data_IF_654823516343
#
_entry.id   IF_654823516343
#
_cell.length_a   1.000
_cell.length_b   1.000
_cell.length_c   1.000
_cell.angle_alpha   90.00
_cell.angle_beta   90.00
_cell.angle_gamma   90.00
#
_symmetry.space_group_name_H-M   'P 1'
#
loop_
_entity.id
_entity.type
_entity.pdbx_description
1 polymer ?
#
# COMPACT_ATOMS: atom_id res chain seq x y z
N UNK A 1 -56.04 -8.77 -35.29
CA UNK A 1 -55.90 -7.58 -34.65
C UNK A 1 -54.83 -7.18 -35.09
N UNK A 2 -54.51 -5.75 -35.80
CA UNK A 2 -53.42 -5.47 -36.34
C UNK A 2 -52.60 -4.78 -35.01
N UNK A 3 -53.30 -3.67 -34.01
CA UNK A 3 -52.79 -2.85 -32.83
C UNK A 3 -51.82 -3.39 -31.88
N UNK A 4 -51.93 -4.79 -31.28
CA UNK A 4 -51.81 -5.08 -30.69
C UNK A 4 -49.99 -5.51 -30.65
N UNK A 5 -49.71 -5.55 -31.94
CA UNK A 5 -48.65 -6.22 -32.30
C UNK A 5 -47.40 -4.65 -32.26
N UNK A 6 -48.42 -3.39 -32.49
CA UNK A 6 -47.50 -2.32 -32.85
C UNK A 6 -46.80 -1.68 -31.19
N UNK A 7 -48.30 -2.17 -29.98
CA UNK A 7 -47.61 -1.48 -28.45
C UNK A 7 -46.98 -2.48 -28.38
N UNK A 8 -46.87 -3.68 -28.56
CA UNK A 8 -45.87 -4.60 -27.85
C UNK A 8 -43.92 -4.22 -28.34
N UNK A 9 -44.30 -3.95 -29.80
CA UNK A 9 -43.07 -3.00 -30.29
C UNK A 9 -42.46 -2.16 -29.63
N UNK A 10 -43.38 -1.43 -29.48
CA UNK A 10 -42.95 0.18 -28.89
C UNK A 10 -42.16 -0.11 -26.96
N UNK A 11 -43.39 -1.17 -26.32
CA UNK A 11 -43.28 -1.66 -25.17
C UNK A 11 -41.67 -2.37 -24.71
N UNK A 12 -41.43 -3.02 -26.01
CA UNK A 12 -40.12 -3.85 -25.73
C UNK A 12 -39.08 -2.64 -25.96
N UNK A 13 -39.12 -1.66 -26.92
CA UNK A 13 -38.36 -0.55 -27.25
C UNK A 13 -37.98 0.11 -25.88
N UNK A 14 -39.23 0.64 -24.93
CA UNK A 14 -38.98 1.09 -24.03
C UNK A 14 -38.38 0.72 -22.86
N UNK A 15 -38.45 -0.94 -23.30
CA UNK A 15 -37.51 -1.37 -21.89
C UNK A 15 -36.41 -2.42 -22.47
N UNK A 16 -36.15 -2.05 -23.54
CA UNK A 16 -34.55 -1.99 -23.99
C UNK A 16 -33.74 -0.93 -23.89
N UNK A 17 -34.28 0.22 -23.63
CA UNK A 17 -33.99 1.76 -23.50
C UNK A 17 -33.26 1.77 -21.86
N UNK A 18 -34.28 1.14 -21.24
CA UNK A 18 -34.64 1.29 -19.81
C UNK A 18 -33.44 0.32 -19.44
N UNK A 19 -33.21 -0.87 -20.02
CA UNK A 19 -32.55 -1.81 -19.54
C UNK A 19 -30.70 -1.55 -20.16
N UNK A 20 -30.58 -1.00 -21.12
CA UNK A 20 -29.29 -0.23 -20.80
C UNK A 20 -28.57 1.13 -20.30
N UNK A 21 -29.47 1.79 -19.64
CA UNK A 21 -29.25 2.94 -19.15
C UNK A 21 -29.36 2.48 -17.78
N UNK A 22 -29.87 1.37 -17.06
CA UNK A 22 -29.37 0.81 -16.00
C UNK A 22 -28.01 0.00 -15.50
N UNK A 23 -27.68 -0.56 -16.95
CA UNK A 23 -26.92 -1.17 -17.21
C UNK A 23 -25.23 -0.01 -17.57
N UNK A 24 -25.61 1.03 -18.13
CA UNK A 24 -24.96 2.03 -18.24
C UNK A 24 -24.27 2.90 -16.79
N UNK A 25 -25.45 2.88 -15.99
CA UNK A 25 -24.99 3.47 -14.35
C UNK A 25 -24.37 1.84 -13.79
N UNK A 26 -24.79 1.07 -13.61
CA UNK A 26 -23.84 -0.12 -13.14
C UNK A 26 -22.22 0.00 -13.40
N UNK A 27 -22.23 0.52 -14.86
CA UNK A 27 -20.98 0.30 -15.27
C UNK A 27 -20.09 1.32 -14.56
N UNK A 28 -20.90 2.80 -14.40
CA UNK A 28 -20.29 4.06 -14.08
C UNK A 28 -20.05 3.48 -12.29
N UNK A 29 -20.93 3.06 -12.03
CA UNK A 29 -20.64 3.06 -10.51
C UNK A 29 -19.59 1.93 -10.23
N UNK A 30 -19.37 1.11 -10.93
CA UNK A 30 -18.56 -0.15 -10.94
C UNK A 30 -17.04 0.57 -11.24
N UNK A 31 -16.35 1.58 -12.28
CA UNK A 31 -15.40 2.46 -12.48
C UNK A 31 -15.53 3.56 -11.52
N UNK A 32 -16.28 4.05 -11.02
CA UNK A 32 -15.79 5.01 -9.57
C UNK A 32 -15.56 3.94 -8.52
N UNK A 33 -16.16 2.76 -7.99
CA UNK A 33 -15.58 2.04 -7.09
C UNK A 33 -13.80 1.76 -7.09
N UNK A 34 -13.85 0.85 -8.40
CA UNK A 34 -12.64 0.86 -8.79
C UNK A 34 -11.38 1.85 -8.57
N UNK A 35 -11.90 2.96 -8.85
CA UNK A 35 -11.26 4.68 -8.89
C UNK A 35 -10.87 5.06 -7.17
N UNK A 36 -12.01 4.81 -6.77
CA UNK A 36 -11.97 5.31 -5.64
C UNK A 36 -11.07 4.10 -4.33
N UNK A 37 -11.29 2.73 -4.50
CA UNK A 37 -10.55 2.02 -3.86
C UNK A 37 -8.88 2.02 -4.35
N UNK A 38 -8.59 2.14 -5.92
CA UNK A 38 -7.48 2.39 -5.79
C UNK A 38 -7.10 3.59 -5.35
N UNK A 39 -7.14 4.91 -5.37
CA UNK A 39 -7.02 5.91 -4.75
C UNK A 39 -6.46 6.04 -3.29
N UNK A 40 -7.30 5.12 -2.66
CA UNK A 40 -7.05 4.91 -1.26
C UNK A 40 -5.97 4.02 -1.06
N UNK A 41 -6.19 2.61 -2.15
CA UNK A 41 -4.78 2.04 -1.87
C UNK A 41 -3.39 2.81 -1.72
N UNK A 42 -3.32 4.04 -2.95
CA UNK A 42 -2.21 4.65 -3.39
C UNK A 42 -2.14 5.31 -2.44
N UNK A 43 -3.35 6.10 -1.95
CA UNK A 43 -3.20 7.10 -0.79
C UNK A 43 -1.85 6.60 0.74
N UNK A 44 -2.61 5.40 1.08
CA UNK A 44 -2.20 4.47 2.05
C UNK A 44 -0.39 3.97 1.69
N UNK A 45 0.07 3.88 0.27
CA UNK A 45 0.87 3.30 0.01
C UNK A 45 1.77 4.56 0.21
N UNK A 46 1.41 5.38 -0.63
CA UNK A 46 2.38 6.53 -0.30
C UNK A 46 2.63 7.50 1.17
N UNK A 47 1.71 6.95 1.52
CA UNK A 47 1.43 7.75 3.18
C UNK A 47 2.83 6.72 3.91
N UNK A 48 2.27 5.46 3.59
CA UNK A 48 3.44 4.35 4.25
C UNK A 48 4.87 4.91 4.12
N UNK A 49 5.16 5.03 2.95
CA UNK A 49 6.41 5.44 1.84
C UNK A 49 7.28 7.14 2.21
N UNK A 50 6.47 7.65 2.39
CA UNK A 50 6.24 9.17 2.51
C UNK A 50 6.34 9.72 4.16
N UNK A 51 5.80 8.91 4.90
CA UNK A 51 4.91 9.57 6.18
C UNK A 51 5.87 8.99 7.20
N UNK A 52 5.48 9.44 8.77
CA UNK A 52 6.49 9.16 9.94
C UNK A 52 5.14 7.74 10.31
N UNK A 53 5.56 6.57 10.01
CA UNK A 53 4.89 5.72 10.69
C UNK A 53 5.83 4.55 11.22
N UNK A 54 5.11 4.98 12.67
CA UNK A 54 5.47 4.12 13.49
C UNK A 54 4.82 2.53 13.37
N UNK A 55 5.38 1.51 13.92
CA UNK A 55 4.27 0.71 13.97
C UNK A 55 3.54 0.87 15.43
N UNK A 56 4.07 0.77 16.34
CA UNK A 56 3.30 1.15 17.56
C UNK A 56 3.64 2.25 17.80
N UNK A 57 2.52 3.47 19.27
CA UNK A 57 2.92 4.36 19.37
C UNK A 57 3.78 4.46 20.72
N UNK A 58 4.77 5.03 21.21
CA UNK A 58 5.39 5.09 22.53
C UNK A 58 4.67 4.68 23.72
N UNK A 59 5.31 4.03 24.47
CA UNK A 59 6.80 3.23 24.74
C UNK A 59 6.85 2.77 23.55
N UNK A 60 6.56 1.73 23.17
CA UNK A 60 7.02 0.45 22.06
C UNK A 60 7.42 -0.37 22.91
N UNK A 61 8.32 -1.28 22.50
CA UNK A 61 9.35 -2.40 22.56
C UNK A 61 10.66 -2.73 22.11
N UNK A 62 11.52 -2.63 22.85
CA UNK A 62 12.81 -2.71 22.32
C UNK A 62 13.13 -4.55 21.62
N UNK A 63 13.50 -4.43 20.85
CA UNK A 63 14.20 -5.58 20.07
C UNK A 63 15.76 -5.67 19.44
N UNK A 64 16.26 -6.93 19.73
CA UNK A 64 17.37 -7.02 19.07
C UNK A 64 17.47 -7.59 17.73
N UNK A 65 18.10 -6.76 16.50
CA UNK A 65 17.79 -7.17 15.14
C UNK A 65 19.21 -7.23 15.08
N UNK A 66 19.59 -8.15 13.90
CA UNK A 66 20.21 -8.52 13.36
C UNK A 66 21.18 -8.49 12.29
N UNK A 67 22.30 -7.73 11.25
CA UNK A 67 22.30 -7.66 10.21
C UNK A 67 23.42 -8.27 9.52
N UNK A 68 22.94 -9.23 8.71
CA UNK A 68 23.97 -10.21 8.08
C UNK A 68 25.32 -9.05 7.36
N UNK A 69 26.47 -9.47 6.67
CA UNK A 69 27.24 -9.18 6.03
C UNK A 69 26.61 -9.37 4.19
N UNK A 70 26.06 -10.40 4.13
CA UNK A 70 24.98 -10.46 2.65
C UNK A 70 23.67 -10.26 2.24
N UNK A 71 23.33 -9.47 3.72
CA UNK A 71 21.99 -9.01 4.09
C UNK A 71 22.01 -8.27 2.76
N UNK A 72 20.75 -8.16 2.16
CA UNK A 72 19.95 -6.93 1.01
C UNK A 72 19.10 -6.49 1.65
N UNK A 73 19.52 -5.21 1.46
CA UNK A 73 17.71 -4.20 1.81
C UNK A 73 16.32 -4.94 2.12
N UNK A 74 16.38 -5.51 0.91
CA UNK A 74 15.05 -6.32 0.94
C UNK A 74 14.70 -8.03 1.71
N UNK A 75 15.85 -8.14 2.11
CA UNK A 75 15.82 -9.56 3.05
C UNK A 75 15.70 -8.75 4.43
N UNK A 76 16.53 -7.07 4.70
CA UNK A 76 16.32 -6.87 5.97
C UNK A 76 14.74 -6.49 6.32
N UNK A 77 14.44 -5.58 5.19
CA UNK A 77 12.98 -5.12 5.48
C UNK A 77 11.70 -6.11 5.75
N UNK A 78 11.99 -7.68 5.00
CA UNK A 78 10.78 -8.48 5.13
C UNK A 78 11.24 -9.39 6.74
N UNK A 79 12.38 -8.73 7.41
CA UNK A 79 12.93 -10.08 8.74
C UNK A 79 12.08 -8.96 9.41
N UNK A 80 12.76 -7.33 9.17
CA UNK A 80 11.94 -6.46 10.52
C UNK A 80 10.18 -6.16 10.24
N UNK A 81 9.75 -6.52 9.11
CA UNK A 81 8.41 -6.74 8.82
C UNK A 81 7.66 -7.91 9.72
N UNK A 82 8.69 -9.36 10.14
CA UNK A 82 8.08 -10.18 10.48
C UNK A 82 8.80 -9.98 11.99
N UNK A 83 8.97 -9.65 12.20
CA UNK A 83 10.06 -9.38 13.92
C UNK A 83 8.81 -7.85 15.01
N UNK A 84 8.70 -7.39 13.89
CA UNK A 84 7.64 -6.33 13.68
C UNK A 84 7.94 -5.03 14.24
N UNK A 85 8.71 -4.70 13.75
CA UNK A 85 9.47 -3.44 13.92
C UNK A 85 9.13 -2.29 12.77
N UNK A 86 8.60 -2.82 11.41
CA UNK A 86 8.14 -2.20 10.49
C UNK A 86 6.40 -2.68 10.06
N UNK A 87 5.15 -1.83 9.60
CA UNK A 87 4.09 -1.81 9.26
C UNK A 87 4.55 -2.81 7.71
N UNK A 88 5.31 -2.14 6.92
CA UNK A 88 4.84 -3.06 5.35
C UNK A 88 7.04 -3.28 4.97
N UNK A 89 7.36 -4.17 4.58
CA UNK A 89 8.34 -4.28 3.62
C UNK A 89 8.81 -3.57 2.53
N UNK A 90 7.26 -3.40 1.67
CA UNK A 90 7.65 -2.85 0.80
C UNK A 90 7.70 -1.46 0.60
N UNK A 91 6.72 -0.33 1.42
CA UNK A 91 7.00 0.50 2.18
C UNK A 91 8.28 0.97 2.45
N UNK A 92 8.82 0.72 3.03
CA UNK A 92 10.07 0.62 3.67
C UNK A 92 11.03 0.04 2.15
N UNK A 93 11.29 -0.47 1.51
CA UNK A 93 12.09 -1.13 0.61
C UNK A 93 12.05 0.61 -0.31
N UNK A 94 10.64 0.45 -0.44
CA UNK A 94 10.51 1.76 -1.91
C UNK A 94 11.23 2.85 -0.58
N UNK A 95 10.96 3.26 0.38
CA UNK A 95 11.65 4.90 0.91
C UNK A 95 12.94 4.43 0.82
N UNK A 96 14.08 3.30 1.17
CA UNK A 96 15.04 3.21 1.16
C UNK A 96 15.64 3.50 -0.35
N UNK A 97 14.91 3.19 -1.77
CA UNK A 97 15.19 3.46 -3.13
C UNK A 97 14.82 4.70 -3.22
N UNK A 98 14.55 5.61 -2.88
CA UNK A 98 14.36 6.92 -2.94
C UNK A 98 15.44 7.93 -1.94
N UNK A 99 15.93 7.05 -0.98
CA UNK A 99 17.31 8.45 0.03
C UNK A 99 18.53 8.15 -1.35
N UNK A 100 19.40 8.42 -0.97
CA UNK A 100 20.81 8.85 -0.97
C UNK A 100 21.46 7.24 -1.59
N UNK A 101 22.11 7.05 -2.50
CA UNK A 101 23.03 5.99 -2.77
C UNK A 101 24.06 5.58 -1.34
N UNK A 102 24.53 6.62 -0.83
CA UNK A 102 25.35 6.85 0.70
C UNK A 102 24.28 5.95 1.60
N UNK A 103 23.40 5.85 1.67
CA UNK A 103 22.29 5.72 2.95
C UNK A 103 21.68 4.40 2.58
N UNK A 104 22.34 3.45 1.43
CA UNK A 104 21.14 2.50 1.11
C UNK A 104 22.69 1.16 1.81
N UNK A 105 24.10 1.88 2.25
CA UNK A 105 24.73 0.57 2.35
C UNK A 105 24.32 0.11 3.59
N UNK A 106 23.91 -0.98 4.20
CA UNK A 106 23.91 -1.73 5.13
C UNK A 106 25.08 -1.77 6.02
N UNK A 107 25.18 -1.57 7.44
CA UNK A 107 25.88 -2.07 7.95
C UNK A 107 25.88 -3.67 8.86
N UNK A 108 26.82 -4.67 8.65
CA UNK A 108 26.27 -5.84 9.76
C UNK A 108 26.39 -5.17 11.01
N UNK A 109 25.80 -5.85 12.02
CA UNK A 109 26.02 -6.03 13.12
C UNK A 109 24.38 -6.14 13.92
N UNK A 110 24.44 -5.72 15.58
CA UNK A 110 22.98 -6.56 16.33
C UNK A 110 23.08 -4.68 16.51
N UNK A 111 21.63 -4.67 16.43
CA UNK A 111 20.68 -3.04 16.69
C UNK A 111 19.85 -3.33 17.59
N UNK A 112 19.84 -2.87 18.80
CA UNK A 112 18.20 -2.33 19.53
C UNK A 112 17.90 -1.55 18.69
N UNK A 113 16.81 -2.26 17.99
CA UNK A 113 15.56 -1.82 17.59
C UNK A 113 14.05 -0.75 18.02
N UNK A 114 13.35 0.40 18.46
CA UNK A 114 12.33 -0.16 18.99
C UNK A 114 11.15 0.26 17.80
N UNK A 115 9.82 -0.39 18.53
CA UNK A 115 8.68 -0.55 17.78
C UNK A 115 8.48 0.53 17.26
N UNK A 116 8.36 1.45 17.95
CA UNK A 116 8.28 3.09 17.80
C UNK A 116 9.17 4.02 17.13
N UNK A 117 9.72 3.44 16.45
CA UNK A 117 10.42 4.18 15.97
C UNK A 117 10.02 4.14 14.53
N UNK A 118 9.93 5.38 13.82
CA UNK A 118 9.55 5.45 12.13
C UNK A 118 10.65 5.06 11.09
N UNK A 119 10.63 4.58 9.99
CA UNK A 119 11.29 4.21 9.44
C UNK A 119 12.30 4.87 8.77
N UNK A 120 12.87 5.93 8.94
CA UNK A 120 13.88 7.07 8.65
C UNK A 120 14.77 7.04 10.08
N UNK A 121 14.00 6.46 11.59
CA UNK A 121 15.26 6.47 12.71
C UNK A 121 15.69 5.02 12.11
N UNK A 122 15.02 4.01 11.43
CA UNK A 122 14.93 2.53 11.22
C UNK A 122 16.48 2.75 10.34
N UNK A 123 16.56 3.37 9.12
CA UNK A 123 17.09 3.11 8.32
C UNK A 123 18.21 4.23 8.74
N UNK A 124 18.44 5.43 9.33
CA UNK A 124 19.35 5.71 9.76
C UNK A 124 20.38 4.84 10.76
N UNK A 125 19.71 4.21 11.50
CA UNK A 125 20.47 3.33 12.72
C UNK A 125 21.47 2.26 11.58
N UNK A 126 20.48 2.09 10.89
CA UNK A 126 21.20 0.51 9.91
C UNK A 126 22.48 0.73 8.76
N UNK A 127 22.16 2.78 8.28
CA UNK A 127 23.15 3.11 7.31
C UNK A 127 23.96 4.11 8.15
N UNK A 128 24.07 4.15 9.37
CA UNK A 128 25.78 5.23 9.85
C UNK A 128 25.94 4.47 10.50
N UNK A 129 27.63 4.50 10.37
CA UNK A 129 28.36 4.00 10.79
C UNK A 129 28.84 5.12 11.81
N UNK A 130 28.71 4.19 13.29
CA UNK A 130 29.35 5.15 14.17
C UNK A 130 30.81 4.55 14.52
#
# INVERSE_FOLDING_TARGET
>A
MPGQNEETKVIFHLLYHAMLLVIEMLVVLLVLSVVVSGCRLTYQFCYEVFGSVSKEQAPGRDIDFEIEEDDTMYRVAKRLSTEGLIVNPYSFYARTLMMERSRTKLYPGSYLLNTAMDYEEIIDRLTVNE
#
